data_IF_228621430214
#
_entry.id   IF_228621430214
#
_cell.length_a   1.000
_cell.length_b   1.000
_cell.length_c   1.000
_cell.angle_alpha   90.00
_cell.angle_beta   90.00
_cell.angle_gamma   90.00
#
_symmetry.space_group_name_H-M   'P 1'
#
loop_
_entity.id
_entity.type
_entity.pdbx_description
1 polymer ?
#
# COMPACT_ATOMS: atom_id res chain seq x y z
N UNK A 1 -5.22 -26.57 25.03
CA UNK A 1 -4.60 -26.19 24.11
C UNK A 1 -5.21 -24.91 23.24
N UNK A 2 -4.39 -23.49 23.66
CA UNK A 2 -5.11 -22.38 23.41
C UNK A 2 -4.55 -22.83 21.81
N UNK A 3 -5.20 -22.01 21.10
CA UNK A 3 -4.84 -21.39 19.60
C UNK A 3 -4.95 -20.54 20.03
N UNK A 4 -2.88 -20.08 19.93
CA UNK A 4 -2.92 -18.91 19.72
C UNK A 4 -3.17 -17.89 18.65
N UNK A 5 -4.14 -17.41 18.06
CA UNK A 5 -5.01 -16.76 17.13
C UNK A 5 -4.49 -15.57 17.04
N UNK A 6 -3.53 -14.89 17.94
CA UNK A 6 -3.13 -13.62 18.14
C UNK A 6 -1.57 -13.31 16.76
N UNK A 7 -0.67 -14.21 17.60
CA UNK A 7 0.27 -14.41 16.84
C UNK A 7 0.63 -14.85 15.62
N UNK A 8 0.09 -15.73 15.00
CA UNK A 8 0.13 -16.79 13.99
C UNK A 8 -1.38 -15.44 13.01
N UNK A 9 -1.95 -14.80 13.40
CA UNK A 9 -3.13 -14.45 12.37
C UNK A 9 -2.73 -12.74 11.97
N UNK A 10 -2.17 -12.06 12.59
CA UNK A 10 -1.43 -11.29 12.71
C UNK A 10 -0.42 -10.32 11.48
N UNK A 11 0.21 -11.45 11.51
CA UNK A 11 0.68 -11.56 9.98
C UNK A 11 0.44 -11.58 8.87
N UNK A 12 -0.74 -12.74 9.01
CA UNK A 12 -1.24 -13.48 7.85
C UNK A 12 -2.63 -12.87 7.62
N UNK A 13 -3.15 -11.80 8.18
CA UNK A 13 -4.03 -11.60 8.07
C UNK A 13 -4.18 -10.02 6.56
N UNK A 14 -2.84 -9.45 6.60
CA UNK A 14 -2.39 -9.04 5.57
C UNK A 14 -1.93 -9.55 4.48
N UNK A 15 -0.89 -10.55 4.57
CA UNK A 15 -0.13 -11.53 3.86
C UNK A 15 -1.08 -11.65 2.36
N UNK A 16 -2.10 -12.31 2.79
CA UNK A 16 -3.01 -12.86 1.63
C UNK A 16 -3.33 -11.83 0.60
N UNK A 17 -3.69 -10.26 1.53
CA UNK A 17 -4.83 -9.19 0.38
C UNK A 17 -3.02 -8.79 -0.08
N UNK A 18 -1.89 -9.03 0.47
CA UNK A 18 -0.46 -8.15 -0.38
C UNK A 18 -0.35 -9.13 -1.47
N UNK A 19 -0.23 -10.47 -1.22
CA UNK A 19 0.16 -10.98 -2.09
C UNK A 19 -0.71 -10.95 -3.63
N UNK A 20 -1.59 -9.78 -3.75
CA UNK A 20 -2.52 -9.89 -5.13
C UNK A 20 -2.65 -8.38 -5.34
N UNK A 21 -0.91 -7.81 -5.09
CA UNK A 21 -0.69 -6.41 -5.66
C UNK A 21 -0.70 -6.63 -7.15
N UNK A 22 -0.16 -5.75 -7.97
CA UNK A 22 0.43 -5.89 -9.24
C UNK A 22 1.84 -5.92 -8.78
N UNK A 23 2.30 -6.92 -9.94
CA UNK A 23 3.58 -6.98 -9.76
C UNK A 23 4.28 -7.63 -8.27
N UNK A 24 3.62 -8.56 -7.67
CA UNK A 24 4.01 -9.21 -6.04
C UNK A 24 4.42 -10.49 -5.78
N UNK A 25 3.58 -11.31 -6.59
CA UNK A 25 3.55 -12.57 -6.80
C UNK A 25 3.02 -13.43 -7.73
N UNK A 26 3.59 -14.37 -8.45
CA UNK A 26 3.36 -14.79 -10.06
C UNK A 26 3.04 -16.39 -10.25
N UNK A 27 3.82 -16.67 -8.60
CA UNK A 27 3.61 -18.23 -8.55
C UNK A 27 2.28 -18.78 -8.31
N UNK A 28 1.82 -19.45 -9.28
CA UNK A 28 0.38 -19.86 -9.10
C UNK A 28 0.40 -21.17 -7.73
N UNK A 29 1.18 -21.76 -7.54
CA UNK A 29 1.46 -22.88 -6.57
C UNK A 29 1.17 -22.17 -5.07
N UNK A 30 1.51 -20.94 -4.75
CA UNK A 30 1.48 -20.24 -3.70
C UNK A 30 -0.25 -19.71 -3.16
N UNK A 31 -0.91 -19.67 -4.44
CA UNK A 31 -2.28 -19.38 -3.65
C UNK A 31 -3.44 -19.88 -3.07
N UNK A 32 -3.31 -21.68 -3.81
CA UNK A 32 -3.56 -22.25 -2.73
C UNK A 32 -3.60 -22.33 -1.33
N UNK A 33 -2.09 -22.46 -1.17
CA UNK A 33 -1.54 -22.27 -0.13
C UNK A 33 -2.45 -21.43 0.71
N UNK A 34 -2.34 -20.00 0.61
CA UNK A 34 -2.99 -18.84 0.82
C UNK A 34 -4.84 -18.81 1.00
N UNK A 35 -4.97 -19.74 0.41
CA UNK A 35 -6.60 -19.75 0.41
C UNK A 35 -6.97 -20.72 1.39
N UNK A 36 -6.38 -22.00 1.37
CA UNK A 36 -6.85 -23.03 2.53
C UNK A 36 -6.21 -22.49 3.80
N UNK A 37 -4.98 -21.62 4.34
CA UNK A 37 -4.93 -21.07 5.29
C UNK A 37 -6.23 -19.89 5.84
N UNK A 38 -6.19 -18.97 4.74
CA UNK A 38 -7.70 -18.53 5.01
C UNK A 38 -8.40 -19.12 5.66
N UNK A 39 -9.37 -20.19 5.04
CA UNK A 39 -10.08 -21.02 5.11
C UNK A 39 -10.59 -21.86 6.84
N UNK A 40 -8.93 -22.47 6.90
CA UNK A 40 -8.85 -22.95 8.45
C UNK A 40 -9.13 -21.58 9.16
N UNK A 41 -8.19 -20.06 9.03
CA UNK A 41 -9.03 -19.10 10.10
C UNK A 41 -10.15 -18.76 10.22
N UNK A 42 -10.53 -18.68 9.26
CA UNK A 42 -12.16 -18.52 9.02
C UNK A 42 -12.77 -19.75 9.95
N UNK A 43 -12.91 -20.74 9.75
CA UNK A 43 -13.50 -21.73 10.17
C UNK A 43 -13.15 -22.12 11.92
N UNK A 44 -12.15 -21.59 12.22
CA UNK A 44 -11.74 -21.33 13.67
C UNK A 44 -12.46 -20.68 14.33
N UNK A 45 -12.89 -19.11 13.79
CA UNK A 45 -13.48 -18.10 14.15
C UNK A 45 -14.73 -18.29 13.93
N UNK A 46 -15.79 -19.55 12.98
CA UNK A 46 -16.78 -19.54 12.89
C UNK A 46 -16.90 -20.45 14.55
N UNK A 47 -16.37 -21.71 14.92
CA UNK A 47 -16.10 -22.56 15.64
C UNK A 47 -16.44 -21.56 16.82
N UNK A 48 -15.17 -20.52 17.14
CA UNK A 48 -15.12 -19.91 18.43
C UNK A 48 -16.37 -18.87 18.69
N UNK A 49 -17.33 -18.42 17.75
CA UNK A 49 -18.59 -17.96 17.84
C UNK A 49 -19.41 -18.21 18.28
N UNK A 50 -19.30 -20.01 17.48
CA UNK A 50 -20.91 -20.33 17.68
C UNK A 50 -20.65 -21.15 19.53
N UNK A 51 -19.52 -21.21 20.03
CA UNK A 51 -18.79 -21.36 21.35
C UNK A 51 -19.62 -20.44 22.33
N UNK A 52 -19.45 -18.98 21.49
CA UNK A 52 -19.89 -18.08 22.46
C UNK A 52 -21.06 -17.54 22.06
N UNK A 53 -22.12 -18.43 21.67
CA UNK A 53 -23.12 -17.92 20.65
C UNK A 53 -24.15 -18.32 21.69
N UNK A 54 -25.44 -17.71 21.89
CA UNK A 54 -26.56 -18.86 22.85
C UNK A 54 -27.80 -19.14 21.56
N UNK A 55 -27.34 -18.59 20.45
CA UNK A 55 -28.20 -18.92 19.15
C UNK A 55 -27.63 -19.35 18.16
N UNK A 56 -28.34 -19.90 17.47
CA UNK A 56 -27.63 -20.78 15.70
C UNK A 56 -27.27 -19.20 14.97
N UNK A 57 -25.86 -19.45 14.51
CA UNK A 57 -25.32 -18.27 13.90
C UNK A 57 -25.71 -18.74 11.67
N UNK A 58 -26.01 -19.79 11.65
CA UNK A 58 -26.79 -19.85 10.28
C UNK A 58 -27.69 -19.14 9.71
N UNK A 59 -28.28 -18.63 10.01
CA UNK A 59 -28.43 -17.11 9.83
C UNK A 59 -27.97 -15.56 9.31
N UNK A 60 -26.81 -15.61 10.47
CA UNK A 60 -25.46 -14.63 10.21
C UNK A 60 -24.62 -14.81 9.25
N UNK A 61 -24.25 -16.00 9.41
CA UNK A 61 -23.29 -16.20 8.40
C UNK A 61 -23.24 -17.35 6.89
N UNK A 62 -24.72 -16.45 5.79
CA UNK A 62 -25.44 -17.24 5.26
C UNK A 62 -24.24 -16.46 4.02
N UNK A 63 -23.76 -15.66 4.00
CA UNK A 63 -22.94 -14.79 2.74
C UNK A 63 -21.82 -16.17 2.54
N UNK A 64 -21.59 -15.48 0.82
CA UNK A 64 -20.88 -16.58 0.43
C UNK A 64 -19.54 -16.74 0.99
N UNK A 65 -18.94 -15.62 1.24
CA UNK A 65 -17.36 -15.77 1.79
C UNK A 65 -17.52 -16.90 3.00
N UNK A 66 -18.20 -16.49 3.66
CA UNK A 66 -18.10 -16.95 5.11
C UNK A 66 -18.69 -18.73 5.32
N UNK A 67 -19.58 -18.96 4.21
CA UNK A 67 -19.55 -19.96 4.37
C UNK A 67 -19.32 -21.08 3.25
N UNK A 68 -18.52 -20.52 2.45
CA UNK A 68 -17.77 -21.27 1.16
C UNK A 68 -17.04 -22.19 1.55
N UNK A 69 -17.00 -23.92 1.20
CA UNK A 69 -16.09 -24.68 1.15
C UNK A 69 -15.57 -25.14 0.31
N UNK A 70 -14.80 -25.49 -0.61
CA UNK A 70 -13.82 -25.57 -1.72
C UNK A 70 -13.87 -26.90 -1.28
N UNK A 71 -14.34 -27.86 -2.67
CA UNK A 71 -14.23 -29.25 -2.69
C UNK A 71 -13.04 -30.02 -2.98
N UNK A 72 -11.71 -29.04 -3.31
CA UNK A 72 -10.25 -28.94 -3.92
C UNK A 72 -9.52 -27.35 -3.90
N UNK A 73 -8.40 -27.78 -3.38
CA UNK A 73 -7.32 -26.75 -3.37
C UNK A 73 -6.22 -26.34 -4.77
N UNK A 74 -6.88 -27.72 -5.29
CA UNK A 74 -6.05 -28.11 -6.93
C UNK A 74 -6.28 -26.43 -7.52
N UNK A 75 -4.97 -26.21 -8.26
CA UNK A 75 -5.01 -24.33 -9.31
C UNK A 75 -5.82 -24.74 -9.78
N UNK A 76 -6.23 -26.11 -10.58
CA UNK A 76 -7.55 -25.60 -11.72
C UNK A 76 -8.44 -24.87 -11.33
N UNK A 77 -9.09 -25.88 -10.06
CA UNK A 77 -10.43 -25.91 -9.51
C UNK A 77 -10.47 -24.55 -9.07
N UNK A 78 -9.18 -23.94 -8.10
CA UNK A 78 -9.75 -22.60 -7.58
C UNK A 78 -9.68 -21.64 -8.52
N UNK A 79 -9.04 -21.70 -9.80
CA UNK A 79 -8.81 -20.65 -10.92
C UNK A 79 -10.18 -20.93 -11.63
N UNK A 80 -11.21 -21.87 -11.02
CA UNK A 80 -12.61 -21.89 -12.56
C UNK A 80 -13.76 -21.99 -11.09
N UNK A 81 -13.54 -21.66 -9.75
CA UNK A 81 -13.89 -20.75 -9.05
C UNK A 81 -13.89 -19.55 -8.94
N UNK A 82 -12.49 -19.23 -9.08
CA UNK A 82 -12.22 -17.29 -9.09
C UNK A 82 -13.25 -17.11 -10.57
N UNK A 83 -12.80 -17.65 -11.74
CA UNK A 83 -14.29 -16.72 -12.33
C UNK A 83 -15.11 -16.60 -12.15
N UNK A 84 -15.55 -17.14 -11.43
CA UNK A 84 -17.37 -16.97 -11.31
C UNK A 84 -17.54 -16.17 -9.79
N UNK A 85 -16.48 -15.72 -9.22
CA UNK A 85 -16.52 -14.32 -8.40
C UNK A 85 -15.74 -13.57 -8.58
N UNK A 86 -15.42 -13.38 -9.75
CA UNK A 86 -14.46 -12.25 -10.13
C UNK A 86 -15.12 -10.57 -9.92
N UNK A 87 -14.29 -10.12 -10.71
CA UNK A 87 -14.91 -8.49 -10.12
C UNK A 87 -16.07 -7.73 -11.07
N UNK A 88 -16.21 -8.54 -12.19
CA UNK A 88 -17.12 -8.36 -13.31
C UNK A 88 -18.39 -9.07 -13.20
N UNK A 89 -17.88 -10.22 -12.87
CA UNK A 89 -18.97 -11.27 -12.44
C UNK A 89 -19.85 -10.87 -11.07
N UNK A 90 -19.29 -10.17 -10.27
CA UNK A 90 -19.70 -9.28 -8.97
C UNK A 90 -20.29 -8.24 -9.04
N UNK A 91 -19.93 -7.84 -10.22
CA UNK A 91 -20.70 -6.15 -10.67
C UNK A 91 -21.45 -6.04 -10.00
N UNK A 92 -23.11 -7.03 -10.32
CA UNK A 92 -24.60 -7.03 -9.40
C UNK A 92 -24.06 -7.07 -7.88
N UNK A 93 -23.42 -7.44 -7.12
CA UNK A 93 -23.39 -7.48 -5.79
C UNK A 93 -22.78 -6.22 -5.41
N UNK A 94 -21.30 -5.49 -5.61
CA UNK A 94 -21.04 -4.37 -6.03
C UNK A 94 -21.38 -3.30 -6.12
N UNK A 95 -22.29 -3.36 -6.96
CA UNK A 95 -22.85 -1.72 -7.76
C UNK A 95 -21.98 -1.26 -9.26
N UNK A 96 -23.24 -0.71 -9.93
CA UNK A 96 -22.40 -0.41 -11.09
C UNK A 96 -21.50 0.35 -11.31
N UNK A 97 -21.26 1.18 -10.45
CA UNK A 97 -20.29 2.21 -10.28
C UNK A 97 -18.80 1.41 -9.41
N UNK A 98 -17.95 1.47 -10.13
CA UNK A 98 -16.84 0.31 -9.57
C UNK A 98 -16.49 0.78 -8.12
N UNK A 99 -17.22 1.08 -7.38
CA UNK A 99 -17.20 1.35 -5.84
C UNK A 99 -16.62 0.38 -4.80
N UNK A 100 -16.79 -0.60 -5.48
CA UNK A 100 -15.48 -1.96 -4.56
C UNK A 100 -14.44 -2.01 -4.80
N UNK A 101 -14.34 -1.23 -6.11
CA UNK A 101 -12.52 -1.36 -6.44
C UNK A 101 -11.83 -0.45 -5.58
N UNK A 102 -12.04 0.92 -5.72
CA UNK A 102 -11.42 1.89 -5.06
C UNK A 102 -11.45 1.48 -3.25
N UNK A 103 -12.45 1.03 -3.02
CA UNK A 103 -11.87 0.66 -1.26
C UNK A 103 -11.27 -0.54 -1.01
N UNK A 104 -11.45 -1.74 -2.33
CA UNK A 104 -10.01 -3.12 -2.55
C UNK A 104 -9.27 -2.48 -2.43
N UNK A 105 -8.83 -1.61 -3.36
CA UNK A 105 -7.12 -1.46 -3.96
C UNK A 105 -6.30 -0.90 -2.68
N UNK A 106 -7.57 0.36 -2.26
CA UNK A 106 -6.88 0.83 -0.58
C UNK A 106 -6.53 -0.08 -0.06
N UNK A 107 -7.71 -1.13 0.12
CA UNK A 107 -7.33 -2.43 1.04
C UNK A 107 -6.32 -3.10 1.03
N UNK A 108 -5.50 -3.12 -0.63
CA UNK A 108 -4.23 -3.95 -0.91
C UNK A 108 -3.34 -3.06 -0.40
N UNK A 109 -3.85 -2.06 -0.83
CA UNK A 109 -2.53 -0.84 -0.43
C UNK A 109 -1.77 -1.09 0.53
N UNK A 110 -3.30 -0.83 1.64
CA UNK A 110 -2.93 -0.50 3.29
C UNK A 110 -2.44 -2.11 3.91
N UNK A 111 -2.84 -3.10 3.05
CA UNK A 111 -2.59 -4.49 3.33
C UNK A 111 -0.81 -4.44 3.35
N UNK A 112 -0.27 -3.76 2.14
CA UNK A 112 1.33 -3.88 2.22
C UNK A 112 1.70 -3.09 3.14
N UNK A 113 1.33 -1.83 3.77
CA UNK A 113 2.17 -1.45 4.79
C UNK A 113 1.46 -2.09 6.39
N UNK A 114 0.37 -2.45 5.92
CA UNK A 114 0.23 -2.82 7.84
C UNK A 114 1.02 -4.58 7.50
N UNK A 115 1.34 -5.36 6.94
CA UNK A 115 2.47 -6.29 6.84
C UNK A 115 3.52 -5.79 7.28
N UNK A 116 4.09 -4.83 6.40
CA UNK A 116 5.53 -4.23 7.09
C UNK A 116 5.47 -3.47 8.52
N UNK A 117 4.37 -2.95 8.95
CA UNK A 117 4.51 -2.17 10.49
C UNK A 117 4.40 -4.06 11.08
N UNK A 118 3.74 -4.59 11.30
CA UNK A 118 3.23 -6.42 12.11
C UNK A 118 4.80 -6.67 12.35
N UNK A 119 5.25 -6.60 11.23
CA UNK A 119 6.78 -7.15 10.75
C UNK A 119 7.68 -6.20 11.88
N UNK A 120 7.57 -5.43 11.67
CA UNK A 120 8.77 -4.35 12.87
C UNK A 120 8.08 -4.14 14.51
N UNK A 121 6.72 -5.42 14.41
CA UNK A 121 6.24 -5.75 15.71
C UNK A 121 4.79 -3.95 16.21
N UNK A 122 4.74 -3.55 15.22
CA UNK A 122 3.71 -2.23 15.31
C UNK A 122 2.46 -3.08 14.55
N UNK A 123 1.65 -2.86 15.99
CA UNK A 123 0.05 -3.94 15.40
C UNK A 123 -0.65 -2.42 16.63
N UNK A 124 -1.89 -1.82 15.97
CA UNK A 124 -2.85 -2.15 16.59
C UNK A 124 -4.29 -2.50 16.22
N UNK A 125 -4.76 -2.82 17.42
CA UNK A 125 -6.05 -3.57 16.52
C UNK A 125 -7.29 -2.80 16.29
N UNK A 126 -7.01 -2.10 16.49
CA UNK A 126 -8.42 -0.70 15.92
C UNK A 126 -8.80 -1.12 14.37
N UNK A 127 -6.94 -0.34 13.94
CA UNK A 127 -6.51 -1.04 12.77
C UNK A 127 -7.45 -2.11 12.21
N UNK A 128 -7.29 -3.34 12.58
CA UNK A 128 -7.70 -4.68 12.38
C UNK A 128 -9.58 -4.58 12.41
N UNK A 129 -10.03 -3.92 13.54
CA UNK A 129 -11.09 -3.93 14.05
C UNK A 129 -12.53 -3.23 12.49
N UNK A 130 -11.53 -1.86 12.37
CA UNK A 130 -12.10 -0.89 11.36
C UNK A 130 -11.59 -1.20 9.94
N UNK A 131 -10.73 -2.68 9.68
CA UNK A 131 -10.77 -3.15 8.58
C UNK A 131 -11.35 -4.18 8.22
N UNK A 132 -11.98 -5.25 8.90
CA UNK A 132 -13.41 -6.22 8.81
C UNK A 132 -14.40 -5.49 9.24
N UNK A 133 -14.62 -4.32 9.52
CA UNK A 133 -16.15 -3.64 9.68
C UNK A 133 -16.27 -3.10 7.53
N UNK A 134 -15.41 -2.55 7.41
CA UNK A 134 -15.61 -2.76 6.32
C UNK A 134 -15.35 -3.85 5.09
N UNK A 135 -14.69 -4.67 5.55
CA UNK A 135 -14.94 -5.87 4.47
C UNK A 135 -16.43 -6.80 4.56
N UNK A 136 -16.72 -6.43 6.08
CA UNK A 136 -17.81 -7.24 6.51
C UNK A 136 -19.04 -6.23 5.55
N UNK A 137 -18.99 -4.94 5.45
CA UNK A 137 -20.00 -4.53 4.31
C UNK A 137 -20.12 -4.71 3.23
N UNK A 138 -19.20 -4.90 2.86
CA UNK A 138 -18.79 -5.17 0.90
C UNK A 138 -19.36 -6.50 0.91
N UNK A 139 -19.25 -7.05 2.08
CA UNK A 139 -20.06 -8.48 1.49
C UNK A 139 -21.41 -8.94 2.77
N UNK A 140 -21.85 -7.95 2.88
CA UNK A 140 -22.95 -8.44 4.24
C UNK A 140 -24.15 -7.13 3.86
N UNK A 141 -23.73 -5.81 3.50
CA UNK A 141 -24.58 -4.32 2.91
C UNK A 141 -26.18 -5.17 2.36
N UNK A 142 -26.76 -4.41 2.42
CA UNK A 142 -28.04 -3.91 1.19
C UNK A 142 -27.23 -4.25 0.24
N UNK A 143 -27.88 -4.67 -1.09
CA UNK A 143 -28.09 -3.97 -2.13
C UNK A 143 -28.18 -2.37 -2.38
N UNK A 144 -28.71 -1.46 -1.88
CA UNK A 144 -29.17 -0.60 -2.22
C UNK A 144 -27.98 0.15 -1.54
N UNK A 145 -27.63 0.01 -0.02
CA UNK A 145 -26.37 0.30 0.60
C UNK A 145 -25.33 0.69 -0.40
N UNK A 146 -24.72 -0.56 -1.07
CA UNK A 146 -23.80 -0.68 -1.47
C UNK A 146 -23.30 -0.55 -2.97
N UNK A 147 -24.96 -0.09 -4.10
CA UNK A 147 -24.97 0.99 -5.16
C UNK A 147 -25.11 2.50 -4.68
N UNK A 148 -25.59 2.77 -3.50
CA UNK A 148 -25.03 4.34 -3.13
C UNK A 148 -23.51 4.60 -2.76
N UNK A 149 -23.68 6.08 -4.00
CA UNK A 149 -22.55 6.42 -4.16
C UNK A 149 -22.06 7.19 -2.79
N UNK A 150 -22.59 7.48 -2.27
CA UNK A 150 -22.30 8.05 -1.06
C UNK A 150 -21.53 7.68 -0.17
N UNK A 151 -22.40 6.08 0.37
CA UNK A 151 -21.79 5.14 1.30
C UNK A 151 -20.80 4.69 1.08
N UNK A 152 -21.01 4.22 -0.27
CA UNK A 152 -19.38 3.75 -1.11
C UNK A 152 -18.36 5.13 -1.02
N UNK A 153 -18.47 6.36 -1.10
CA UNK A 153 -17.07 7.09 -0.97
C UNK A 153 -16.74 7.27 0.50
N UNK A 154 -17.62 6.99 1.33
CA UNK A 154 -17.47 6.98 2.52
C UNK A 154 -16.41 6.00 3.21
N UNK A 155 -16.86 4.70 2.75
CA UNK A 155 -16.05 3.54 2.99
C UNK A 155 -14.50 3.53 2.36
N UNK A 156 -14.27 4.06 1.50
CA UNK A 156 -13.38 4.45 0.98
C UNK A 156 -12.68 5.45 1.62
N UNK A 157 -12.69 6.25 2.14
CA UNK A 157 -12.52 7.55 2.87
C UNK A 157 -11.84 6.35 4.17
N UNK A 158 -12.94 6.18 4.83
CA UNK A 158 -12.73 5.10 6.46
C UNK A 158 -11.56 4.04 6.07
N UNK A 159 -10.99 3.65 4.97
CA UNK A 159 -9.72 2.99 4.24
C UNK A 159 -8.57 3.81 4.20
N UNK A 160 -9.37 5.22 3.68
CA UNK A 160 -7.66 6.38 3.81
C UNK A 160 -7.50 6.71 5.54
N UNK A 161 -8.29 6.56 6.33
CA UNK A 161 -7.96 6.60 8.10
C UNK A 161 -7.36 6.11 8.38
N UNK A 162 -7.91 4.67 7.67
CA UNK A 162 -7.09 3.40 8.63
C UNK A 162 -5.84 3.66 8.10
N UNK A 163 -5.56 3.61 6.68
CA UNK A 163 -4.42 3.69 5.78
C UNK A 163 -3.48 4.79 6.54
N UNK A 164 -3.57 5.99 6.88
CA UNK A 164 -2.85 7.00 7.53
C UNK A 164 -2.95 6.50 9.28
N UNK A 165 -3.60 5.35 10.07
CA UNK A 165 -3.00 5.09 11.12
C UNK A 165 -1.35 3.97 10.77
N UNK A 166 -1.75 3.04 9.75
CA UNK A 166 -0.82 2.21 9.23
C UNK A 166 0.61 2.75 9.00
N UNK A 167 0.07 3.65 7.99
CA UNK A 167 1.94 4.52 7.63
C UNK A 167 2.45 5.04 9.09
N UNK A 168 1.57 5.68 10.19
CA UNK A 168 2.44 6.23 11.44
C UNK A 168 2.48 4.72 12.23
N UNK A 169 2.15 4.04 11.81
CA UNK A 169 2.46 2.73 13.17
C UNK A 169 4.32 1.99 12.03
N UNK A 170 4.00 2.13 10.55
CA UNK A 170 5.44 1.96 10.21
C UNK A 170 6.30 2.66 10.41
N UNK A 171 6.07 4.45 10.28
CA UNK A 171 6.84 4.98 10.55
C UNK A 171 7.49 5.06 11.65
N UNK A 172 6.60 4.66 12.64
CA UNK A 172 6.92 4.52 14.21
C UNK A 172 7.89 3.42 14.03
N UNK A 173 7.74 2.13 13.46
CA UNK A 173 8.54 0.71 13.83
C UNK A 173 10.08 1.32 13.35
N UNK A 174 9.68 1.77 11.93
CA UNK A 174 11.36 2.09 11.66
C UNK A 174 12.11 3.12 12.27
N UNK A 175 11.67 3.89 12.62
CA UNK A 175 12.09 5.14 13.51
C UNK A 175 12.63 4.12 14.63
N UNK A 176 12.37 3.55 15.93
CA UNK A 176 12.38 2.60 16.68
C UNK A 176 13.61 1.84 16.06
N UNK A 177 13.77 1.06 15.10
CA UNK A 177 14.52 -0.04 14.79
C UNK A 177 15.81 0.64 14.07
N UNK A 178 15.71 1.94 13.34
CA UNK A 178 16.50 2.34 12.50
C UNK A 178 17.31 3.65 12.99
N UNK A 179 16.62 4.56 13.29
CA UNK A 179 16.48 6.25 14.03
C UNK A 179 15.29 6.96 12.70
N UNK A 180 16.28 8.16 13.29
CA UNK A 180 15.00 9.17 12.56
C UNK A 180 15.91 9.39 11.07
N UNK A 181 15.47 9.52 10.06
CA UNK A 181 16.03 9.72 8.82
C UNK A 181 16.21 11.23 8.62
N UNK A 182 17.52 11.48 8.20
CA UNK A 182 18.54 12.67 8.01
C UNK A 182 18.87 12.81 6.43
N UNK A 183 19.00 13.87 6.29
CA UNK A 183 19.37 14.42 4.73
C UNK A 183 20.83 13.60 4.32
N UNK A 184 20.81 12.87 3.32
CA UNK A 184 22.35 12.18 3.42
C UNK A 184 22.62 12.16 1.49
N UNK A 185 24.14 12.52 1.35
CA UNK A 185 24.77 12.10 0.06
C UNK A 185 25.08 10.34 -0.18
N UNK A 186 24.12 10.26 -1.71
CA UNK A 186 24.25 8.74 -1.69
C UNK A 186 25.11 8.50 -2.90
N UNK A 187 25.99 7.78 -2.70
CA UNK A 187 26.96 7.53 -3.95
C UNK A 187 26.24 6.38 -5.22
N UNK A 188 26.02 7.13 -6.76
CA UNK A 188 25.64 5.95 -7.32
C UNK A 188 26.59 5.74 -8.25
N UNK A 189 27.92 6.18 -8.27
CA UNK A 189 28.70 5.39 -8.46
C UNK A 189 29.07 4.02 -8.75
N UNK A 190 29.08 2.87 -10.14
CA UNK A 190 29.56 1.59 -9.51
C UNK A 190 30.86 1.38 -8.85
N UNK A 191 30.96 0.36 -7.94
CA UNK A 191 32.42 -0.42 -7.13
C UNK A 191 32.34 -1.49 -7.51
N UNK A 192 34.13 -1.65 -8.56
CA UNK A 192 34.10 -3.20 -8.33
C UNK A 192 34.16 -4.33 -7.34
N UNK A 193 33.66 -5.47 -7.81
CA UNK A 193 33.51 -6.24 -6.54
C UNK A 193 32.27 -7.24 -6.98
N UNK A 194 32.62 -8.01 -5.79
CA UNK A 194 31.08 -8.92 -5.88
C UNK A 194 30.21 -8.48 -4.98
N UNK A 195 28.68 -8.19 -5.42
CA UNK A 195 27.71 -7.69 -5.10
C UNK A 195 26.11 -8.61 -4.92
N UNK A 196 25.55 -7.88 -4.30
CA UNK A 196 24.18 -8.09 -4.36
C UNK A 196 23.43 -6.78 -4.27
N UNK A 197 22.29 -7.24 -4.77
CA UNK A 197 21.56 -6.09 -5.26
C UNK A 197 20.09 -6.90 -4.66
N UNK A 198 19.68 -5.64 -3.77
CA UNK A 198 18.02 -5.63 -2.91
C UNK A 198 17.15 -4.68 -3.59
N UNK A 199 16.18 -5.24 -3.80
CA UNK A 199 14.74 -3.86 -4.05
C UNK A 199 13.86 -4.36 -2.81
N UNK A 200 12.29 -3.77 -3.80
CA UNK A 200 11.56 -3.85 -2.70
C UNK A 200 11.32 -2.62 -1.74
N UNK A 201 11.42 -2.99 -0.68
CA UNK A 201 10.91 -1.85 0.18
C UNK A 201 11.07 -2.28 1.86
N UNK A 202 11.18 -3.86 2.13
CA UNK A 202 12.05 -4.19 3.74
C UNK A 202 13.15 -3.61 4.24
N UNK A 203 13.42 -2.42 4.70
CA UNK A 203 14.51 -2.02 5.28
C UNK A 203 14.83 -3.19 6.46
N UNK A 204 14.20 -3.93 6.91
CA UNK A 204 15.10 -5.04 8.07
C UNK A 204 15.53 -6.40 7.27
N UNK A 205 15.08 -6.75 6.21
CA UNK A 205 15.78 -7.76 5.20
C UNK A 205 17.06 -6.78 4.66
N UNK A 206 17.10 -5.63 4.34
CA UNK A 206 18.05 -5.52 4.29
C UNK A 206 19.62 -4.83 5.30
N UNK A 207 18.68 -4.63 6.16
CA UNK A 207 19.61 -4.57 7.50
C UNK A 207 19.98 -5.70 7.87
N UNK A 208 19.17 -6.65 7.99
CA UNK A 208 19.79 -8.40 7.76
C UNK A 208 20.86 -8.90 7.02
N UNK A 209 20.97 -8.60 5.94
CA UNK A 209 21.62 -8.79 4.75
C UNK A 209 23.18 -8.07 5.10
N UNK A 210 23.12 -6.52 4.83
CA UNK A 210 23.97 -5.53 5.51
C UNK A 210 24.91 -6.23 6.72
N UNK A 211 24.24 -7.20 7.52
CA UNK A 211 25.06 -7.49 9.06
C UNK A 211 25.70 -8.81 8.83
N UNK A 212 25.03 -10.01 7.85
CA UNK A 212 25.44 -10.65 7.28
C UNK A 212 26.59 -10.60 6.55
N UNK A 213 26.77 -9.62 5.57
CA UNK A 213 27.84 -9.26 4.64
C UNK A 213 29.09 -8.39 5.06
N UNK A 214 28.94 -7.86 6.31
CA UNK A 214 29.80 -6.77 6.21
C UNK A 214 31.53 -6.78 5.87
N UNK A 215 31.94 -8.46 6.61
CA UNK A 215 33.05 -8.63 6.05
C UNK A 215 33.76 -9.79 5.34
N UNK A 216 32.47 -10.04 4.43
CA UNK A 216 32.18 -10.97 3.19
C UNK A 216 32.98 -10.59 2.16
N UNK A 217 33.19 -9.17 1.92
CA UNK A 217 33.83 -8.33 0.97
C UNK A 217 32.80 -8.44 -0.30
N UNK A 218 32.12 -8.44 -0.33
CA UNK A 218 30.60 -8.04 -0.89
C UNK A 218 30.02 -6.85 -0.83
N UNK A 219 29.47 -6.00 -1.62
CA UNK A 219 29.00 -4.64 -1.87
C UNK A 219 27.35 -5.05 -1.90
N UNK A 220 26.60 -4.12 -1.43
CA UNK A 220 24.63 -4.51 -1.53
C UNK A 220 24.24 -3.04 -2.03
N UNK A 221 24.15 -3.36 -2.47
CA UNK A 221 23.33 -2.27 -3.56
C UNK A 221 21.58 -2.16 -3.02
N UNK A 222 21.27 -0.99 -2.87
CA UNK A 222 20.08 -0.40 -3.18
C UNK A 222 19.19 -0.31 -4.19
N UNK A 223 18.02 -0.63 -4.77
CA UNK A 223 17.40 -0.18 -5.85
C UNK A 223 15.99 0.34 -5.90
N UNK A 224 15.74 0.74 -6.43
CA UNK A 224 13.99 1.36 -6.83
C UNK A 224 14.10 2.42 -5.13
N UNK A 225 12.49 1.74 -4.62
CA UNK A 225 11.51 2.41 -3.30
C UNK A 225 13.15 1.76 -1.95
N UNK A 226 14.11 1.33 -2.47
CA UNK A 226 15.40 0.56 -1.37
C UNK A 226 15.91 2.41 -1.32
N UNK A 227 15.74 3.29 -2.08
CA UNK A 227 16.82 4.33 -1.83
C UNK A 227 16.81 5.56 -0.65
N UNK A 228 15.72 5.16 -0.44
CA UNK A 228 15.65 5.73 1.45
C UNK A 228 16.10 5.08 2.69
N UNK A 229 16.61 3.95 2.05
CA UNK A 229 17.56 3.19 3.33
C UNK A 229 18.54 3.91 3.76
N UNK A 230 19.05 5.20 2.37
CA UNK A 230 20.63 5.80 2.96
C UNK A 230 20.17 6.89 3.65
N UNK A 231 18.91 7.22 3.90
CA UNK A 231 18.58 8.09 4.96
C UNK A 231 18.63 8.01 6.58
N UNK A 232 18.88 6.50 6.78
CA UNK A 232 18.48 5.99 8.20
C UNK A 232 20.10 6.07 8.45
N UNK A 233 20.23 6.90 9.42
CA UNK A 233 22.50 6.78 10.06
C UNK A 233 22.33 5.25 10.94
N UNK A 234 21.63 4.27 11.38
CA UNK A 234 21.97 3.23 11.12
C UNK A 234 22.34 2.47 10.13
N UNK A 235 21.40 2.36 9.05
CA UNK A 235 22.01 1.70 7.62
C UNK A 235 23.17 2.12 6.83
N UNK A 236 24.04 3.48 7.66
CA UNK A 236 24.88 4.64 6.71
C UNK A 236 26.01 3.88 7.53
N UNK A 237 25.94 3.21 8.88
CA UNK A 237 27.19 2.65 9.66
C UNK A 237 28.20 1.81 8.06
N UNK A 238 26.99 0.75 7.62
CA UNK A 238 27.45 -0.38 6.78
C UNK A 238 28.19 0.61 5.36
N UNK A 239 29.49 0.71 5.59
CA UNK A 239 30.08 0.56 4.28
C UNK A 239 30.13 0.51 3.42
N UNK A 240 29.76 -0.84 2.97
CA UNK A 240 29.35 -1.63 1.91
C UNK A 240 28.30 -1.71 1.00
N UNK A 241 27.55 -0.92 1.70
CA UNK A 241 25.97 -0.49 1.35
C UNK A 241 26.13 0.56 0.18
N UNK A 242 25.77 0.43 -0.90
CA UNK A 242 25.88 0.97 -2.15
C UNK A 242 24.44 1.46 -2.07
N UNK A 243 24.24 2.10 -3.70
CA UNK A 243 23.28 2.60 -4.07
C UNK A 243 23.08 2.82 -6.06
N UNK A 244 22.30 2.27 -6.67
CA UNK A 244 22.34 2.12 -7.68
C UNK A 244 21.53 3.76 -8.26
N UNK A 245 21.84 3.57 -9.80
CA UNK A 245 20.91 5.19 -10.68
C UNK A 245 19.87 4.05 -11.06
N UNK A 246 18.76 5.17 -11.06
CA UNK A 246 17.60 4.88 -11.80
C UNK A 246 16.23 4.00 -10.98
N UNK A 247 15.43 4.10 -11.55
CA UNK A 247 14.20 3.35 -10.88
C UNK A 247 13.58 2.02 -12.12
N UNK A 248 14.04 2.48 -12.97
CA UNK A 248 13.84 1.01 -14.50
C UNK A 248 14.23 -0.27 -14.95
N UNK A 249 13.66 -1.02 -15.42
CA UNK A 249 14.36 -2.10 -15.59
C UNK A 249 15.79 -2.12 -16.73
N UNK A 250 15.43 -0.94 -17.50
CA UNK A 250 16.73 -0.65 -18.55
C UNK A 250 17.94 -0.70 -17.38
N UNK A 251 17.85 -0.22 -16.63
CA UNK A 251 18.71 0.21 -15.99
C UNK A 251 19.34 -1.17 -15.08
N UNK A 252 18.46 -2.24 -14.21
CA UNK A 252 18.77 -3.50 -14.05
C UNK A 252 19.17 -4.31 -14.89
N UNK A 253 19.05 -4.38 -16.46
CA UNK A 253 19.94 -4.56 -16.94
C UNK A 253 21.03 -4.65 -18.23
N UNK A 254 21.26 -3.23 -17.58
CA UNK A 254 22.54 -1.85 -18.15
C UNK A 254 23.37 -2.75 -17.03
N UNK A 255 23.15 -3.66 -15.90
CA UNK A 255 24.27 -3.38 -14.74
C UNK A 255 25.25 -4.66 -15.54
N UNK A 256 24.66 -5.40 -16.38
CA UNK A 256 25.50 -5.98 -17.50
C UNK A 256 26.80 -5.40 -18.43
N UNK A 257 26.35 -4.35 -18.48
CA UNK A 257 26.74 -3.69 -19.79
C UNK A 257 26.76 -1.77 -19.28
N UNK A 258 27.82 -1.37 -18.44
CA UNK A 258 28.99 0.04 -18.62
C UNK A 258 27.25 1.30 -18.76
N UNK A 259 26.88 1.90 -17.78
CA UNK A 259 26.76 3.64 -17.97
C UNK A 259 25.87 4.42 -16.71
N UNK A 260 26.14 5.22 -16.92
CA UNK A 260 25.47 6.64 -15.60
C UNK A 260 24.45 7.00 -15.40
N UNK A 261 24.20 7.59 -14.90
CA UNK A 261 23.13 8.74 -14.48
C UNK A 261 23.30 10.38 -13.51
N UNK A 262 23.50 11.23 -14.34
CA UNK A 262 23.81 12.31 -13.45
C UNK A 262 22.11 13.48 -13.47
N UNK A 263 21.84 14.13 -12.69
CA UNK A 263 21.27 15.09 -13.05
C UNK A 263 21.82 16.06 -12.09
N UNK A 264 22.20 17.05 -12.05
CA UNK A 264 22.27 18.55 -12.01
C UNK A 264 21.33 19.76 -11.86
N UNK A 265 20.51 20.17 -11.35
CA UNK A 265 19.85 21.44 -11.22
C UNK A 265 19.69 22.17 -9.61
N UNK A 266 19.43 23.45 -9.88
CA UNK A 266 19.78 24.12 -8.72
C UNK A 266 18.15 23.96 -8.19
N UNK A 267 17.61 23.09 -8.09
CA UNK A 267 16.51 23.37 -7.32
C UNK A 267 16.65 22.17 -6.14
N UNK A 268 15.84 22.33 -5.24
CA UNK A 268 15.69 21.67 -3.97
C UNK A 268 14.96 20.73 -4.12
N UNK A 269 15.22 19.61 -4.85
CA UNK A 269 13.98 18.21 -4.39
C UNK A 269 14.25 17.44 -3.62
N UNK A 270 13.51 18.10 -2.07
CA UNK A 270 13.81 17.54 -0.85
C UNK A 270 12.77 15.91 -0.69
N UNK A 271 13.57 15.07 -1.35
CA UNK A 271 13.21 13.71 -1.04
C UNK A 271 13.23 12.85 0.44
N UNK A 272 11.88 13.27 0.60
CA UNK A 272 11.59 13.15 2.03
C UNK A 272 10.38 11.82 2.14
N UNK A 273 10.16 11.44 0.73
CA UNK A 273 8.85 10.47 0.40
C UNK A 273 9.24 9.56 -0.87
N UNK A 274 10.79 8.86 -0.73
CA UNK A 274 11.03 8.23 -1.58
C UNK A 274 10.07 6.41 -1.69
N UNK A 275 10.02 6.46 -0.87
CA UNK A 275 9.00 5.11 -0.47
C UNK A 275 7.25 5.46 -0.59
N UNK A 276 6.60 4.55 -1.22
CA UNK A 276 4.92 5.68 -1.10
C UNK A 276 4.75 5.43 0.33
N UNK A 277 4.86 4.82 1.24
CA UNK A 277 4.85 5.24 3.14
C UNK A 277 5.32 6.29 3.53
N UNK A 278 6.39 6.99 2.94
CA UNK A 278 6.97 7.95 3.72
C UNK A 278 6.28 9.30 2.95
N UNK A 279 4.90 9.38 2.30
CA UNK A 279 4.04 10.09 2.20
C UNK A 279 3.44 10.22 3.78
N UNK A 280 3.12 9.79 4.05
CA UNK A 280 2.91 10.31 5.51
C UNK A 280 3.85 10.96 6.46
N UNK A 281 4.41 11.29 6.14
CA UNK A 281 6.46 11.96 6.08
C UNK A 281 5.96 13.66 5.75
N UNK A 282 5.60 13.61 4.13
CA UNK A 282 5.18 14.63 3.39
C UNK A 282 3.86 15.16 4.52
N UNK A 283 2.69 14.45 4.61
CA UNK A 283 1.55 14.79 5.02
C UNK A 283 1.80 15.57 6.67
N UNK A 284 2.28 15.00 7.01
CA UNK A 284 2.74 15.21 8.70
C UNK A 284 3.24 16.94 8.62
N UNK A 285 4.57 16.99 7.85
CA UNK A 285 4.76 18.58 6.84
C UNK A 285 3.70 19.66 6.63
N UNK A 286 2.89 19.08 6.09
CA UNK A 286 2.10 19.84 5.45
C UNK A 286 1.18 20.42 6.21
N UNK A 287 0.56 19.14 7.56
CA UNK A 287 0.12 19.46 8.64
C UNK A 287 0.45 20.83 9.68
N UNK A 288 1.72 20.49 9.70
CA UNK A 288 2.83 21.25 10.57
C UNK A 288 2.91 22.67 10.13
N UNK A 289 3.07 22.67 8.59
CA UNK A 289 3.43 24.01 7.93
C UNK A 289 1.63 24.96 7.92
N UNK A 290 0.36 23.94 7.71
CA UNK A 290 -0.61 24.57 8.12
C UNK A 290 -0.96 24.73 9.81
N UNK A 291 -0.77 24.53 10.75
CA UNK A 291 -0.57 24.87 11.87
C UNK A 291 0.23 25.83 12.12
N UNK A 292 1.37 26.30 11.75
CA UNK A 292 2.24 26.95 11.82
C UNK A 292 2.09 28.56 11.45
N UNK A 293 1.52 28.07 10.20
CA UNK A 293 0.73 29.70 9.42
C UNK A 293 -0.89 29.99 9.68
N UNK A 294 -1.48 29.02 11.00
CA UNK A 294 -2.40 29.40 11.22
C UNK A 294 -3.30 29.43 10.41
N UNK A 295 -3.52 28.47 9.75
CA UNK A 295 -4.13 28.55 7.65
C UNK A 295 -4.65 26.72 8.05
N UNK A 296 -5.71 26.19 6.57
CA UNK A 296 -5.51 24.81 6.19
C UNK A 296 -4.88 24.83 5.42
N UNK A 297 -5.06 23.24 5.57
CA UNK A 297 -3.82 22.53 4.60
C UNK A 297 -4.13 23.33 2.93
N UNK A 298 -5.24 22.99 2.59
CA UNK A 298 -5.40 23.33 1.41
C UNK A 298 -5.25 25.07 0.64
N UNK A 299 -5.11 25.54 1.89
CA UNK A 299 -4.60 27.26 1.77
C UNK A 299 -2.93 27.10 1.90
N UNK A 300 -1.97 26.63 1.84
CA UNK A 300 -1.04 26.60 1.74
C UNK A 300 -0.95 26.79 0.45
N UNK A 301 0.66 27.20 0.16
CA UNK A 301 0.62 27.42 -0.88
C UNK A 301 1.83 26.06 -1.62
N UNK A 302 1.12 25.40 -1.70
CA UNK A 302 1.40 23.53 -1.78
C UNK A 302 0.22 23.15 -3.19
N UNK A 303 1.28 22.83 -4.25
CA UNK A 303 0.03 21.75 -5.08
C UNK A 303 0.63 20.60 -5.15
N UNK A 304 -0.55 19.62 -5.53
CA UNK A 304 -0.15 18.50 -5.32
C UNK A 304 -0.03 17.70 -6.74
N UNK A 305 0.35 17.13 -7.00
CA UNK A 305 0.66 16.34 -8.43
C UNK A 305 1.22 14.90 -8.04
N UNK A 306 0.09 14.04 -8.16
CA UNK A 306 0.13 12.08 -7.86
C UNK A 306 0.42 11.74 -8.59
N UNK A 307 1.66 11.06 -9.25
CA UNK A 307 1.83 9.51 -9.93
C UNK A 307 1.38 8.87 -9.20
N UNK A 308 0.28 7.56 -10.27
CA UNK A 308 0.07 6.35 -9.62
C UNK A 308 0.34 5.01 -10.81
N UNK A 309 0.64 4.02 -10.60
CA UNK A 309 0.74 2.93 -11.20
C UNK A 309 -0.22 1.96 -10.23
N UNK A 310 0.31 1.31 -8.71
CA UNK A 310 -0.42 0.47 -8.22
C UNK A 310 -1.33 0.65 -6.81
N UNK A 311 -1.53 -0.05 -6.20
CA UNK A 311 -2.47 -0.07 -4.93
C UNK A 311 -2.01 0.44 -4.13
N UNK A 312 -0.67 0.73 -3.25
CA UNK A 312 -0.19 1.46 -2.41
C UNK A 312 -0.44 2.86 -2.87
N UNK A 313 -0.52 3.38 -3.88
CA UNK A 313 -0.63 4.91 -4.42
C UNK A 313 -2.36 4.84 -4.34
N UNK A 314 -3.24 4.57 -4.17
CA UNK A 314 -4.15 4.45 -4.43
C UNK A 314 -4.89 4.39 -2.81
N UNK A 315 -3.88 3.90 -1.69
CA UNK A 315 -4.02 4.06 -0.95
C UNK A 315 -4.08 5.48 -0.08
N UNK A 316 -2.53 5.88 -0.72
CA UNK A 316 -2.22 7.11 -0.34
C UNK A 316 -3.31 8.39 -0.94
N UNK A 317 -3.32 8.13 -1.97
CA UNK A 317 -4.34 9.27 -2.50
C UNK A 317 -5.65 9.38 -1.22
N UNK A 318 -6.43 7.41 -1.13
CA UNK A 318 -7.13 7.65 -0.32
C UNK A 318 -7.37 8.41 1.28
N UNK A 319 -5.92 8.05 1.86
CA UNK A 319 -5.54 8.81 2.83
C UNK A 319 -5.45 10.61 2.69
N UNK A 320 -5.04 10.50 1.55
CA UNK A 320 -5.33 12.46 1.46
C UNK A 320 -6.79 12.62 1.28
N UNK A 321 -7.51 12.13 1.03
CA UNK A 321 -8.73 12.73 0.51
C UNK A 321 -9.69 12.57 2.03
N UNK A 322 -9.28 11.57 2.98
CA UNK A 322 -9.74 11.29 4.22
C UNK A 322 -8.99 12.39 5.02
N UNK A 323 -8.39 13.49 4.71
CA UNK A 323 -7.99 14.21 5.73
C UNK A 323 -8.53 15.59 4.66
N UNK A 324 -9.29 15.47 3.75
CA UNK A 324 -10.04 16.95 3.14
C UNK A 324 -8.97 17.50 2.17
N UNK A 325 -8.04 17.12 1.42
CA UNK A 325 -7.08 17.70 0.71
C UNK A 325 -7.76 17.93 -0.46
N UNK A 326 -7.44 18.51 -1.13
CA UNK A 326 -8.00 19.15 -2.74
C UNK A 326 -7.37 19.43 -3.48
N UNK A 327 -7.79 19.59 -4.92
CA UNK A 327 -6.88 19.95 -5.83
C UNK A 327 -6.17 19.12 -6.38
N UNK A 328 -6.02 17.64 -6.28
CA UNK A 328 -4.99 16.95 -6.46
C UNK A 328 -4.69 16.48 -8.36
N UNK A 329 -3.77 16.84 -8.50
CA UNK A 329 -3.67 16.45 -10.59
C UNK A 329 -2.91 14.92 -9.99
N UNK A 330 -3.66 14.18 -10.49
CA UNK A 330 -3.76 12.82 -10.68
C UNK A 330 -3.61 12.15 -12.04
N UNK A 331 -2.16 11.27 -12.61
CA UNK A 331 -1.92 10.95 -13.87
C UNK A 331 -0.66 10.03 -13.18
N UNK A 332 -0.30 9.22 -14.68
CA UNK A 332 0.12 9.51 -15.87
C UNK A 332 -1.63 9.54 -16.67
N UNK A 333 -2.26 9.10 -16.39
CA UNK A 333 -3.45 8.39 -16.75
C UNK A 333 -4.42 8.48 -15.40
N UNK A 334 -5.70 8.61 -15.54
CA UNK A 334 -6.64 8.91 -14.47
C UNK A 334 -6.84 7.17 -14.16
N UNK A 335 -7.51 6.46 -13.14
CA UNK A 335 -7.35 5.52 -13.16
C UNK A 335 -8.42 4.90 -13.61
N UNK A 336 -8.64 3.20 -14.24
CA UNK A 336 -9.79 3.27 -14.98
C UNK A 336 -11.10 2.44 -14.25
N UNK A 337 -10.44 2.01 -13.24
CA UNK A 337 -11.45 1.60 -11.73
C UNK A 337 -12.49 2.77 -11.03
N UNK A 338 -12.31 4.39 -11.81
CA UNK A 338 -12.86 5.48 -11.43
C UNK A 338 -13.89 6.01 -12.41
N UNK A 339 -14.94 5.32 -12.15
CA UNK A 339 -16.33 5.43 -13.41
C UNK A 339 -16.48 7.24 -13.84
N UNK A 340 -17.48 7.54 -14.92
CA UNK A 340 -17.52 8.58 -14.96
C UNK A 340 -18.31 9.38 -13.49
N UNK A 341 -18.92 7.93 -13.31
CA UNK A 341 -20.23 9.16 -11.67
C UNK A 341 -19.27 9.23 -10.60
N UNK A 342 -18.22 8.49 -10.45
CA UNK A 342 -16.82 8.38 -9.28
C UNK A 342 -16.12 9.26 -9.57
N UNK A 343 -15.49 9.86 -10.97
CA UNK A 343 -14.57 10.61 -11.44
C UNK A 343 -15.18 12.30 -11.37
N UNK A 344 -16.39 12.38 -11.58
CA UNK A 344 -17.15 13.52 -11.36
C UNK A 344 -17.50 14.24 -9.68
N UNK A 345 -18.34 12.84 -8.90
CA UNK A 345 -17.91 13.08 -7.71
C UNK A 345 -16.71 13.35 -6.77
N UNK A 346 -15.58 13.25 -7.23
CA UNK A 346 -14.26 13.22 -7.03
C UNK A 346 -13.74 15.11 -7.36
N UNK A 347 -14.02 15.31 -8.68
CA UNK A 347 -14.11 16.32 -9.06
C UNK A 347 -14.66 17.70 -8.21
N UNK A 348 -15.76 17.36 -7.87
CA UNK A 348 -16.99 17.98 -7.27
C UNK A 348 -16.52 18.50 -5.91
N UNK A 349 -16.17 17.34 -4.97
CA UNK A 349 -15.83 17.34 -3.79
C UNK A 349 -14.65 17.55 -3.32
N UNK A 350 -13.66 17.35 -4.07
CA UNK A 350 -12.39 17.50 -3.81
C UNK A 350 -11.25 18.14 -5.08
N UNK A 351 -11.68 17.98 -5.96
CA UNK A 351 -11.25 19.14 -7.29
C UNK A 351 -10.06 18.33 -7.93
N UNK A 352 -10.51 16.77 -7.50
CA UNK A 352 -9.53 15.93 -8.54
C UNK A 352 -9.93 15.84 -10.06
N UNK A 353 -8.20 16.64 -10.83
CA UNK A 353 -7.97 16.66 -12.09
C UNK A 353 -7.17 15.65 -12.54
N UNK A 354 -7.10 15.58 -14.12
CA UNK A 354 -5.97 14.81 -14.87
C UNK A 354 -4.83 15.44 -14.16
N UNK A 355 -3.82 15.10 -14.63
CA UNK A 355 -2.29 15.71 -15.14
C UNK A 355 -2.58 16.02 -16.35
N UNK A 356 -2.21 17.02 -17.10
CA UNK A 356 -1.99 16.96 -18.51
C UNK A 356 -0.59 16.95 -19.12
N UNK A 357 -0.58 15.91 -19.30
CA UNK A 357 0.76 14.80 -19.93
C UNK A 357 1.05 15.70 -21.36
N UNK A 358 -0.08 16.09 -22.08
CA UNK A 358 0.41 17.00 -23.58
C UNK A 358 1.05 18.02 -23.39
N UNK A 359 0.69 19.03 -22.04
CA UNK A 359 1.23 20.44 -21.89
C UNK A 359 1.63 20.71 -20.10
N UNK A 360 2.61 19.88 -20.16
CA UNK A 360 3.10 19.84 -18.77
C UNK A 360 3.57 21.55 -18.37
N UNK A 361 3.84 22.38 -18.73
CA UNK A 361 4.38 23.79 -18.97
C UNK A 361 3.10 24.31 -18.37
N UNK A 362 1.74 24.21 -18.87
CA UNK A 362 0.35 24.70 -18.70
C UNK A 362 -0.08 24.22 -17.60
N UNK A 363 0.22 22.90 -17.14
CA UNK A 363 -0.33 22.45 -15.74
C UNK A 363 0.84 22.59 -14.52
N UNK A 364 1.77 23.23 -14.89
CA UNK A 364 2.73 23.86 -14.11
C UNK A 364 2.31 25.25 -13.57
N UNK A 365 1.92 26.12 -14.71
CA UNK A 365 1.71 27.15 -14.35
C UNK A 365 -0.04 27.41 -13.79
N UNK A 366 -0.37 26.37 -14.12
CA UNK A 366 -2.17 26.44 -13.22
C UNK A 366 -1.61 25.77 -11.85
N UNK A 367 -0.29 25.12 -11.22
CA UNK A 367 -0.08 25.34 -10.14
C UNK A 367 0.83 26.45 -9.13
N UNK A 368 0.99 27.09 -10.11
CA UNK A 368 1.51 28.51 -9.32
C UNK A 368 0.53 29.50 -8.75
#
# INVERSE_FOLDING_TARGET
MSFDLNASNSLYKYRNTRSTLTNVNFDQDRFPEYIKTATKHRDAIKKLMEKKSSQPLDEKLKHVPASWVPESYDVKYLEDEGLKVGVLENQSIYGPDVNGYMTIYGIKGLSAYACHANALGEEDPEVSTSLYEVLDFLTSGTEEERHDLTTNLKLALKVGEINLRVMELLDKGHRKQLGIQSPSTVNRAPVPGKCILVSGHDLMDLYAILKHTEKEGINVYTHGEMLPAHSYHILREFKHAKSLPGFDDKTVQKFDKNTFTVGFGREVILDNADKCNDSYGAIMVAQALASALNTDINSLPLSLSLSWFEQKAVAVLLSLLSLGIKNIRLGPVMPAFLTPTVRQALKDQYGIMPVDIRHPLKDIEDMM
#
